data_IF_700166850802
#
_entry.id   IF_700166850802
#
_cell.length_a   1.000
_cell.length_b   1.000
_cell.length_c   1.000
_cell.angle_alpha   90.00
_cell.angle_beta   90.00
_cell.angle_gamma   90.00
#
_symmetry.space_group_name_H-M   'P 1'
#
loop_
_entity.id
_entity.type
_entity.pdbx_description
1 polymer ?
#
# COMPACT_ATOMS: atom_id res chain seq x y z
N UNK A 1 -32.81 -60.74 71.12
CA UNK A 1 -31.87 -61.03 71.63
C UNK A 1 -30.88 -60.45 72.18
N UNK A 2 -30.41 -60.01 73.39
CA UNK A 2 -29.30 -60.30 74.26
C UNK A 2 -27.82 -59.49 74.05
N UNK A 3 -27.50 -58.00 74.93
CA UNK A 3 -26.71 -58.18 75.92
C UNK A 3 -25.50 -58.28 75.32
N UNK A 4 -24.22 -57.36 75.73
CA UNK A 4 -23.98 -56.91 77.05
C UNK A 4 -22.72 -56.20 76.71
N UNK A 5 -22.28 -54.81 77.62
CA UNK A 5 -21.85 -54.55 78.41
C UNK A 5 -20.16 -55.46 77.83
N UNK A 6 -19.04 -54.09 77.28
CA UNK A 6 -18.41 -53.42 78.50
C UNK A 6 -16.91 -54.34 79.02
N UNK A 7 -16.03 -53.47 78.73
CA UNK A 7 -14.71 -54.32 79.80
C UNK A 7 -14.11 -54.78 79.17
N UNK A 8 -13.00 -54.81 78.28
CA UNK A 8 -11.32 -54.91 78.78
C UNK A 8 -10.40 -53.71 78.74
N UNK A 9 -10.10 -53.35 80.03
CA UNK A 9 -8.61 -52.30 79.81
C UNK A 9 -7.48 -52.37 78.99
N UNK A 10 -6.76 -50.98 78.24
CA UNK A 10 -5.52 -51.05 78.64
C UNK A 10 -4.66 -50.75 77.11
N UNK A 11 -4.46 -49.73 76.92
CA UNK A 11 -3.41 -49.21 76.40
C UNK A 11 -3.10 -47.77 76.32
N UNK A 12 -2.40 -47.16 77.13
CA UNK A 12 -1.37 -45.71 77.82
C UNK A 12 -1.38 -45.30 76.23
N UNK A 13 -1.56 -43.77 76.28
CA UNK A 13 -1.53 -42.95 75.53
C UNK A 13 -1.91 -41.56 75.48
N UNK A 14 -0.85 -40.96 76.77
CA UNK A 14 -0.42 -39.82 76.93
C UNK A 14 -1.37 -38.29 76.16
N UNK A 15 -1.79 -37.38 76.67
CA UNK A 15 -2.18 -36.20 75.92
C UNK A 15 -2.85 -35.06 76.53
N UNK A 16 -2.72 -34.56 77.76
CA UNK A 16 -3.62 -33.54 78.07
C UNK A 16 -3.91 -32.28 77.23
N UNK A 17 -4.94 -31.85 76.83
CA UNK A 17 -5.61 -30.59 76.59
C UNK A 17 -6.45 -29.75 77.25
N UNK A 18 -7.11 -29.88 77.99
CA UNK A 18 -8.10 -28.76 78.74
C UNK A 18 -8.90 -27.57 77.79
N UNK A 19 -10.13 -27.92 77.51
CA UNK A 19 -10.59 -27.29 76.71
C UNK A 19 -11.43 -26.38 77.57
N UNK A 20 -11.15 -24.69 77.20
CA UNK A 20 -12.23 -23.93 78.10
C UNK A 20 -13.40 -23.75 77.02
N UNK A 21 -14.22 -24.16 77.79
CA UNK A 21 -15.44 -24.02 76.43
C UNK A 21 -16.19 -22.77 78.11
N UNK A 22 -16.17 -21.48 77.20
CA UNK A 22 -17.18 -20.34 77.95
C UNK A 22 -18.97 -20.70 77.32
N UNK A 23 -19.73 -21.24 77.88
CA UNK A 23 -21.44 -20.77 77.89
C UNK A 23 -21.97 -19.56 77.70
N UNK A 24 -22.34 -19.44 76.65
CA UNK A 24 -23.16 -18.06 76.85
C UNK A 24 -24.69 -18.99 76.41
N UNK A 25 -25.53 -18.53 77.63
CA UNK A 25 -27.09 -19.52 78.06
C UNK A 25 -27.60 -18.54 77.41
N UNK A 26 -28.67 -19.02 76.51
CA UNK A 26 -29.90 -19.03 75.77
C UNK A 26 -29.99 -18.84 74.09
N UNK A 27 -31.00 -19.95 73.49
CA UNK A 27 -30.67 -20.23 72.06
C UNK A 27 -29.28 -21.16 71.80
N UNK A 28 -30.45 -22.04 70.73
CA UNK A 28 -29.77 -23.39 70.12
C UNK A 28 -28.09 -23.37 69.57
N UNK A 29 -27.57 -24.21 70.30
CA UNK A 29 -26.20 -24.74 69.79
C UNK A 29 -25.74 -25.03 68.51
N UNK A 30 -25.46 -24.38 67.72
CA UNK A 30 -24.69 -24.82 66.98
C UNK A 30 -23.28 -24.24 66.66
N UNK A 31 -22.83 -25.78 67.36
CA UNK A 31 -21.08 -25.35 67.46
C UNK A 31 -20.73 -25.07 66.43
N UNK A 32 -20.18 -23.94 65.75
CA UNK A 32 -19.49 -23.20 65.33
C UNK A 32 -17.60 -23.82 65.97
N UNK A 33 -16.96 -24.68 65.10
CA UNK A 33 -15.84 -24.78 65.20
C UNK A 33 -14.94 -24.10 64.51
N UNK A 34 -14.16 -22.56 64.94
CA UNK A 34 -13.28 -22.24 64.01
C UNK A 34 -12.43 -22.93 64.26
N UNK A 35 -11.56 -23.43 63.27
CA UNK A 35 -10.42 -23.88 63.49
C UNK A 35 -9.08 -22.66 63.01
N UNK A 36 -8.78 -22.36 63.73
CA UNK A 36 -7.48 -21.53 63.56
C UNK A 36 -6.25 -22.38 63.29
N UNK A 37 -6.03 -22.83 61.79
CA UNK A 37 -5.02 -23.46 61.76
C UNK A 37 -3.58 -22.08 61.65
N UNK A 38 -2.82 -22.28 62.04
CA UNK A 38 -1.69 -21.58 61.89
C UNK A 38 -1.03 -21.97 60.31
N UNK A 39 -1.06 -21.12 59.40
CA UNK A 39 -0.40 -21.34 58.31
C UNK A 39 0.54 -21.25 58.73
N UNK A 40 1.43 -22.60 58.01
CA UNK A 40 3.06 -22.64 58.21
C UNK A 40 3.75 -21.79 56.81
N UNK A 41 4.53 -20.68 57.38
CA UNK A 41 5.21 -19.70 56.35
C UNK A 41 5.69 -19.97 54.75
N UNK A 42 5.95 -21.42 55.15
CA UNK A 42 6.37 -22.31 53.47
C UNK A 42 5.01 -22.29 52.75
N UNK A 43 3.83 -22.07 52.83
CA UNK A 43 2.93 -22.71 52.28
C UNK A 43 2.48 -20.62 51.97
N UNK A 44 2.15 -19.97 52.56
CA UNK A 44 2.21 -18.55 52.60
C UNK A 44 2.95 -18.05 51.32
N UNK A 45 4.28 -18.56 51.66
CA UNK A 45 5.33 -17.90 50.78
C UNK A 45 5.40 -18.44 48.95
N UNK A 46 5.20 -19.43 49.50
CA UNK A 46 4.51 -20.18 48.12
C UNK A 46 3.33 -19.76 47.42
N UNK A 47 2.10 -19.42 47.83
CA UNK A 47 1.11 -19.01 47.86
C UNK A 47 1.09 -17.43 46.87
N UNK A 48 2.06 -16.81 47.58
CA UNK A 48 2.54 -15.35 47.41
C UNK A 48 3.14 -15.19 46.61
N UNK A 49 4.21 -16.35 45.74
CA UNK A 49 4.97 -16.60 44.76
C UNK A 49 4.16 -16.83 43.08
N UNK A 50 2.89 -18.05 43.62
CA UNK A 50 2.13 -17.92 42.68
C UNK A 50 1.09 -17.06 42.23
N UNK A 51 0.95 -16.50 42.99
CA UNK A 51 -0.40 -15.27 42.96
C UNK A 51 0.41 -14.16 42.13
N UNK A 52 1.66 -13.68 42.44
CA UNK A 52 2.67 -12.81 42.13
C UNK A 52 2.73 -13.73 40.34
N UNK A 53 3.80 -14.56 40.21
CA UNK A 53 3.82 -15.27 38.92
C UNK A 53 2.58 -15.00 37.95
N UNK A 54 1.20 -15.47 38.55
CA UNK A 54 0.08 -15.02 37.46
C UNK A 54 -0.55 -13.49 37.54
N UNK A 55 -0.02 -12.74 38.18
CA UNK A 55 -0.44 -10.80 38.44
C UNK A 55 0.96 -10.88 36.63
N UNK A 56 1.90 -10.86 37.22
CA UNK A 56 3.01 -10.93 36.08
C UNK A 56 2.67 -11.15 35.12
N UNK A 57 2.34 -12.61 34.28
CA UNK A 57 1.73 -13.58 33.01
C UNK A 57 0.20 -12.30 32.68
N UNK A 58 -0.53 -12.23 33.27
CA UNK A 58 -1.42 -11.14 32.88
C UNK A 58 -1.16 -9.83 32.38
N UNK A 59 -0.44 -9.12 33.28
CA UNK A 59 0.45 -8.26 33.29
C UNK A 59 0.88 -8.19 31.75
N UNK A 60 1.82 -8.97 31.44
CA UNK A 60 2.82 -9.23 30.19
C UNK A 60 2.07 -9.21 28.83
N UNK A 61 0.66 -10.25 29.78
CA UNK A 61 -0.07 -10.71 27.89
C UNK A 61 -1.12 -9.02 27.84
N UNK A 62 -1.39 -8.27 28.65
CA UNK A 62 -2.45 -6.92 28.65
C UNK A 62 -0.99 -5.94 27.75
N UNK A 63 0.31 -6.09 28.15
CA UNK A 63 1.00 -5.26 27.31
C UNK A 63 1.48 -5.61 25.93
N UNK A 64 1.29 -6.41 25.81
CA UNK A 64 1.58 -7.52 24.72
C UNK A 64 0.79 -7.28 23.30
N UNK A 65 -0.64 -7.12 23.68
CA UNK A 65 -2.20 -6.91 23.32
C UNK A 65 -1.87 -5.24 23.17
N UNK A 66 -1.52 -4.44 24.09
CA UNK A 66 -2.09 -3.23 24.31
C UNK A 66 -0.81 -2.71 22.96
N UNK A 67 0.62 -3.19 22.91
CA UNK A 67 1.70 -3.04 22.10
C UNK A 67 1.00 -3.48 20.67
N UNK A 68 0.77 -4.47 20.61
CA UNK A 68 0.06 -5.63 19.08
C UNK A 68 -1.06 -4.09 18.56
N UNK A 69 -1.86 -4.01 19.37
CA UNK A 69 -2.92 -2.71 18.66
C UNK A 69 -2.34 -1.70 18.51
N UNK A 70 -1.09 -1.44 19.59
CA UNK A 70 -0.69 0.15 18.78
C UNK A 70 0.21 -0.04 17.56
N UNK A 71 0.87 -1.34 17.07
CA UNK A 71 1.48 -1.41 16.27
C UNK A 71 0.52 -1.83 14.62
N UNK A 72 -0.92 -2.20 15.24
CA UNK A 72 -1.91 -2.01 14.42
C UNK A 72 -2.65 -1.35 13.53
N UNK A 73 -2.44 0.04 14.52
CA UNK A 73 -3.01 1.55 14.22
C UNK A 73 -1.50 2.26 13.77
N UNK A 74 -0.54 2.19 13.98
CA UNK A 74 0.86 2.62 13.51
C UNK A 74 1.10 2.14 12.24
N UNK A 75 0.73 0.53 11.44
CA UNK A 75 0.84 0.27 10.54
C UNK A 75 -0.13 0.87 9.63
N UNK A 76 -0.83 1.84 9.39
CA UNK A 76 -1.37 2.49 8.31
C UNK A 76 -0.48 2.89 6.81
N UNK A 77 -0.33 1.46 6.58
CA UNK A 77 0.63 1.87 5.37
C UNK A 77 -0.05 3.02 4.30
N UNK A 78 0.58 4.18 4.08
CA UNK A 78 0.22 5.25 3.54
C UNK A 78 0.09 4.72 1.74
N UNK A 79 -0.82 4.41 1.49
CA UNK A 79 -0.65 4.09 -0.05
C UNK A 79 -0.41 5.38 -0.82
N UNK A 80 0.45 5.30 -1.75
CA UNK A 80 1.29 6.57 -2.51
C UNK A 80 -0.98 7.20 -3.42
N UNK A 81 -0.84 8.37 -3.28
CA UNK A 81 -1.93 9.24 -3.80
C UNK A 81 -1.39 9.02 -5.09
N UNK A 82 -2.38 8.01 -5.55
CA UNK A 82 -2.06 7.91 -7.19
C UNK A 82 -3.25 9.06 -8.20
N UNK A 83 -2.32 9.67 -8.93
CA UNK A 83 -3.30 10.47 -9.71
C UNK A 83 -4.03 9.85 -10.48
N UNK A 84 -5.33 9.85 -10.81
CA UNK A 84 -6.52 9.43 -11.58
C UNK A 84 -5.28 8.83 -13.11
N UNK A 85 -5.32 7.88 -13.55
CA UNK A 85 -4.91 8.20 -15.21
C UNK A 85 -5.75 8.34 -15.67
N UNK A 86 -5.56 9.02 -17.31
CA UNK A 86 -6.65 9.73 -18.19
C UNK A 86 -7.51 8.48 -18.56
N UNK A 87 -8.78 8.73 -18.57
CA UNK A 87 -9.64 7.81 -18.96
C UNK A 87 -9.23 6.99 -20.68
N UNK A 88 -8.84 7.93 -21.70
CA UNK A 88 -8.21 7.60 -22.72
C UNK A 88 -6.98 6.39 -22.92
N UNK A 89 -5.97 7.16 -22.50
CA UNK A 89 -4.85 6.74 -21.85
C UNK A 89 -4.69 5.59 -20.98
N UNK A 90 -5.74 5.05 -20.23
CA UNK A 90 -5.85 3.56 -19.71
C UNK A 90 -6.90 2.70 -20.45
N UNK A 91 -7.77 2.88 -21.53
CA UNK A 91 -8.44 2.08 -21.98
C UNK A 91 -7.91 1.90 -23.71
N UNK A 92 -7.29 2.77 -24.24
CA UNK A 92 -6.86 2.53 -25.52
C UNK A 92 -4.92 2.57 -25.79
N UNK A 93 -4.72 2.31 -24.59
CA UNK A 93 -3.07 2.71 -24.67
C UNK A 93 -2.15 1.61 -23.92
N UNK A 94 -3.21 0.59 -23.87
CA UNK A 94 -1.96 -0.89 -23.03
C UNK A 94 -1.17 -0.32 -21.86
N UNK A 95 -2.21 0.56 -20.95
CA UNK A 95 -0.76 0.98 -19.57
C UNK A 95 -1.01 0.11 -18.33
N UNK A 96 -1.84 -0.84 -18.12
CA UNK A 96 -1.67 -1.57 -17.16
C UNK A 96 -0.19 -1.97 -16.43
N UNK A 97 1.08 -1.83 -17.06
CA UNK A 97 2.11 -1.76 -16.64
C UNK A 97 2.74 -0.72 -17.27
N UNK A 98 4.10 0.06 -16.67
CA UNK A 98 4.84 0.64 -17.64
C UNK A 98 5.54 0.26 -19.16
N UNK A 99 4.93 1.22 -20.30
CA UNK A 99 5.51 0.68 -21.40
C UNK A 99 6.90 1.41 -21.96
N UNK A 100 7.30 0.43 -22.87
CA UNK A 100 8.79 0.82 -23.03
C UNK A 100 9.02 1.83 -24.58
N UNK A 101 9.22 2.73 -24.84
CA UNK A 101 8.94 3.95 -25.84
C UNK A 101 10.92 3.64 -26.20
N UNK A 102 10.94 3.64 -27.23
CA UNK A 102 11.90 3.68 -27.52
C UNK A 102 12.88 5.40 -27.69
N UNK A 103 14.16 4.93 -27.29
CA UNK A 103 14.44 6.27 -27.31
C UNK A 103 15.48 6.75 -28.94
N UNK A 104 16.00 6.09 -29.69
CA UNK A 104 16.63 6.49 -30.61
C UNK A 104 16.74 5.57 -31.47
N UNK A 105 15.79 4.26 -31.64
CA UNK A 105 15.69 3.41 -32.84
C UNK A 105 16.60 2.39 -32.48
N UNK A 106 17.36 2.52 -31.49
CA UNK A 106 19.01 1.15 -31.85
C UNK A 106 18.61 0.21 -30.31
N UNK A 107 17.19 0.15 -30.61
CA UNK A 107 16.93 -0.52 -29.39
C UNK A 107 17.01 -0.43 -28.10
N UNK A 108 17.18 0.80 -27.49
CA UNK A 108 17.27 1.15 -26.10
C UNK A 108 15.86 2.00 -25.60
N UNK A 109 15.52 1.58 -24.72
CA UNK A 109 14.45 1.91 -24.35
C UNK A 109 14.01 2.59 -23.04
N UNK A 110 13.00 3.89 -22.81
CA UNK A 110 12.05 4.34 -21.48
C UNK A 110 11.49 4.18 -21.13
N UNK A 111 11.22 3.54 -20.35
CA UNK A 111 9.84 3.24 -19.17
C UNK A 111 8.68 4.44 -19.32
N UNK A 112 7.93 4.21 -19.29
CA UNK A 112 6.43 5.39 -19.03
C UNK A 112 5.26 4.53 -18.54
N UNK A 113 4.58 5.01 -17.51
CA UNK A 113 3.57 4.95 -17.00
C UNK A 113 2.80 4.91 -17.24
N UNK A 114 1.38 4.75 -16.21
CA UNK A 114 0.29 5.50 -17.41
C UNK A 114 0.07 6.79 -16.47
N UNK A 115 0.49 7.03 -15.71
CA UNK A 115 0.38 8.98 -14.76
C UNK A 115 1.18 9.79 -16.03
N UNK A 116 2.30 8.97 -16.15
CA UNK A 116 3.36 10.00 -17.17
C UNK A 116 2.64 10.43 -18.73
N UNK A 117 1.94 9.21 -18.98
CA UNK A 117 1.33 9.11 -20.37
C UNK A 117 -0.30 10.25 -19.93
N UNK A 118 -0.51 10.24 -19.07
CA UNK A 118 -1.90 11.18 -18.64
C UNK A 118 -1.34 12.76 -18.65
N UNK A 119 -0.47 12.92 -17.98
CA UNK A 119 0.46 14.13 -18.12
C UNK A 119 0.66 14.28 -19.70
N UNK A 120 1.40 13.59 -20.45
CA UNK A 120 1.56 13.93 -21.85
C UNK A 120 0.32 14.02 -22.49
N UNK A 121 -0.86 13.02 -22.37
CA UNK A 121 -2.32 13.83 -23.22
C UNK A 121 -2.98 15.21 -22.63
N UNK A 122 -2.72 15.45 -21.28
CA UNK A 122 -3.02 17.01 -20.95
C UNK A 122 -2.23 17.61 -21.74
N UNK A 123 -0.51 17.84 -21.73
CA UNK A 123 0.19 18.84 -22.32
C UNK A 123 -0.07 18.45 -23.83
N UNK A 124 -0.88 17.56 -24.67
CA UNK A 124 -1.06 17.92 -26.23
C UNK A 124 -2.17 18.51 -26.27
N UNK A 125 -3.25 17.98 -25.61
CA UNK A 125 -4.54 18.66 -25.13
C UNK A 125 -4.41 20.30 -25.40
N UNK A 126 -4.05 21.10 -24.35
CA UNK A 126 -3.47 22.40 -24.03
C UNK A 126 -2.70 22.80 -25.05
N UNK A 127 -1.47 22.12 -25.79
CA UNK A 127 -0.84 22.59 -26.90
C UNK A 127 -0.59 22.17 -28.20
N UNK A 128 -1.10 21.46 -28.60
CA UNK A 128 -0.71 20.54 -29.70
C UNK A 128 -2.14 20.11 -30.91
N UNK A 129 -3.34 19.83 -29.72
CA UNK A 129 -5.21 19.72 -30.25
C UNK A 129 -5.53 20.28 -31.74
N UNK A 130 -5.67 21.75 -31.28
CA UNK A 130 -5.92 22.71 -31.90
C UNK A 130 -5.54 21.80 -33.41
N UNK A 131 -4.33 21.81 -34.15
CA UNK A 131 -3.80 21.32 -35.30
C UNK A 131 -3.16 19.56 -35.23
N UNK A 132 -3.48 18.75 -34.32
CA UNK A 132 -3.30 17.77 -34.13
C UNK A 132 -4.61 16.79 -33.63
N UNK A 133 -5.56 17.25 -33.72
CA UNK A 133 -6.32 16.11 -33.02
C UNK A 133 -6.72 14.57 -33.68
N UNK A 134 -6.56 14.05 -32.40
CA UNK A 134 -6.59 12.78 -33.05
C UNK A 134 -5.50 11.93 -33.75
N UNK A 135 -4.28 12.84 -33.84
CA UNK A 135 -3.35 12.43 -34.53
C UNK A 135 -3.08 12.92 -36.24
N UNK A 136 -4.26 14.07 -36.53
CA UNK A 136 -4.27 14.43 -37.95
C UNK A 136 -3.37 16.00 -37.71
N UNK A 137 -3.00 16.34 -39.17
CA UNK A 137 -2.56 17.71 -38.88
C UNK A 137 -3.35 18.15 -40.04
N UNK A 138 -3.82 19.65 -39.38
CA UNK A 138 -4.84 20.40 -40.00
C UNK A 138 -4.24 21.32 -40.75
N UNK A 139 -2.97 21.93 -40.99
CA UNK A 139 -2.30 22.78 -41.75
C UNK A 139 -1.55 21.33 -42.89
N UNK A 140 -1.44 20.25 -42.70
CA UNK A 140 -0.49 19.29 -44.01
C UNK A 140 -1.01 18.34 -43.98
N UNK A 141 -2.58 17.88 -44.18
CA UNK A 141 -3.41 16.86 -44.56
C UNK A 141 -1.98 14.85 -45.07
N UNK A 142 -1.30 15.49 -45.55
CA UNK A 142 -0.58 14.20 -45.98
C UNK A 142 0.36 14.24 -44.99
N UNK A 143 0.84 14.51 -43.86
CA UNK A 143 2.21 14.95 -42.73
C UNK A 143 1.18 14.54 -41.57
N UNK A 144 0.67 13.43 -41.05
CA UNK A 144 0.04 13.17 -39.75
C UNK A 144 0.58 12.55 -38.40
N UNK A 145 0.36 12.37 -37.39
CA UNK A 145 1.22 11.79 -36.29
C UNK A 145 0.97 10.39 -36.53
N UNK A 146 0.67 9.19 -37.42
CA UNK A 146 0.63 8.16 -37.59
C UNK A 146 1.98 7.50 -37.68
N UNK A 147 2.05 6.55 -36.84
CA UNK A 147 3.77 5.76 -36.81
C UNK A 147 4.49 5.55 -38.12
N UNK A 148 3.66 5.31 -38.85
CA UNK A 148 4.26 5.26 -40.39
C UNK A 148 4.51 6.89 -40.59
N UNK A 149 4.18 7.93 -40.75
CA UNK A 149 4.29 9.19 -41.11
C UNK A 149 5.64 9.71 -40.02
N UNK A 150 5.58 9.67 -39.12
CA UNK A 150 6.97 9.60 -38.19
C UNK A 150 7.69 9.16 -38.51
N UNK A 151 7.89 7.72 -38.81
CA UNK A 151 9.21 6.87 -39.42
C UNK A 151 9.72 7.41 -40.79
N UNK A 152 8.69 7.83 -41.57
CA UNK A 152 9.23 8.08 -42.77
C UNK A 152 10.23 9.45 -42.89
N UNK A 153 9.86 10.38 -41.56
CA UNK A 153 10.59 11.72 -41.51
C UNK A 153 11.79 12.12 -41.51
N UNK A 154 12.57 12.78 -42.10
CA UNK A 154 13.90 12.76 -42.51
C UNK A 154 14.22 13.98 -41.15
N UNK A 155 15.39 13.64 -40.07
CA UNK A 155 15.46 12.38 -39.04
C UNK A 155 14.20 12.09 -38.57
N UNK A 156 14.04 10.55 -38.46
CA UNK A 156 13.01 9.84 -37.90
C UNK A 156 12.22 10.09 -36.48
N UNK A 157 10.90 10.17 -36.57
CA UNK A 157 10.56 11.55 -35.32
C UNK A 157 9.17 9.98 -34.59
N UNK A 158 9.47 9.03 -35.03
CA UNK A 158 8.91 7.65 -34.24
C UNK A 158 9.77 7.20 -32.89
N UNK A 159 10.61 8.29 -32.40
CA UNK A 159 11.31 7.97 -31.23
C UNK A 159 11.54 9.02 -30.94
N UNK A 160 11.76 8.87 -29.00
CA UNK A 160 11.87 10.24 -28.24
C UNK A 160 12.83 11.11 -28.54
N UNK A 161 13.87 10.69 -28.65
CA UNK A 161 15.14 12.21 -28.92
C UNK A 161 14.74 12.51 -30.47
N UNK A 162 14.35 11.71 -31.43
CA UNK A 162 13.80 12.56 -32.89
C UNK A 162 12.65 13.63 -32.86
N UNK A 163 11.71 12.68 -31.74
CA UNK A 163 10.39 13.67 -31.49
C UNK A 163 10.59 15.22 -30.90
N UNK A 164 11.45 14.54 -29.73
CA UNK A 164 11.85 15.90 -29.12
C UNK A 164 12.67 17.25 -29.67
N UNK A 165 13.42 16.14 -30.66
CA UNK A 165 14.45 17.19 -31.26
C UNK A 165 13.54 18.24 -32.34
N UNK A 166 12.66 17.85 -33.15
CA UNK A 166 11.33 18.41 -33.62
C UNK A 166 10.41 19.37 -32.86
N UNK A 167 10.33 19.05 -31.84
CA UNK A 167 9.49 20.14 -30.74
C UNK A 167 10.10 20.79 -30.64
N UNK A 168 11.43 21.29 -30.02
CA UNK A 168 12.60 21.80 -29.82
C UNK A 168 13.04 22.44 -30.84
N UNK A 169 13.16 22.13 -32.66
CA UNK A 169 13.63 23.14 -33.42
C UNK A 169 12.91 22.45 -34.67
N UNK A 170 11.34 22.18 -35.23
CA UNK A 170 10.42 22.06 -36.43
C UNK A 170 11.09 22.01 -37.54
N UNK A 171 11.40 21.19 -37.88
CA UNK A 171 11.73 21.09 -39.47
C UNK A 171 10.53 20.15 -40.42
N UNK A 172 10.73 21.11 -41.51
CA UNK A 172 10.02 20.36 -43.12
C UNK A 172 10.69 19.17 -42.70
N UNK A 173 9.12 18.41 -43.62
CA UNK A 173 9.38 16.55 -43.29
C UNK A 173 10.81 16.14 -43.98
N UNK A 174 11.01 16.47 -44.99
CA UNK A 174 12.69 16.33 -45.37
C UNK A 174 14.28 16.63 -44.66
N UNK A 175 13.39 17.38 -43.60
CA UNK A 175 14.73 18.13 -42.65
C UNK A 175 15.64 18.91 -43.17
N UNK A 176 15.21 19.80 -44.51
CA UNK A 176 16.05 20.26 -45.03
C UNK A 176 16.41 21.92 -44.35
N UNK A 177 14.89 22.05 -44.77
CA UNK A 177 14.72 23.56 -43.67
C UNK A 177 13.58 23.86 -42.58
N UNK A 178 13.81 24.88 -42.06
CA UNK A 178 13.46 25.17 -40.37
C UNK A 178 11.86 25.20 -41.12
N UNK A 179 10.88 24.50 -39.86
CA UNK A 179 9.49 24.76 -40.25
C UNK A 179 8.53 25.81 -39.10
N UNK A 180 8.00 26.87 -40.21
CA UNK A 180 7.25 28.01 -39.30
C UNK A 180 6.01 27.35 -39.22
N UNK A 181 5.25 25.85 -39.51
CA UNK A 181 4.15 25.63 -39.68
C UNK A 181 3.40 24.29 -38.37
N UNK A 182 4.47 24.25 -37.49
CA UNK A 182 4.67 23.61 -36.62
C UNK A 182 5.47 24.97 -34.96
N UNK A 183 4.36 24.42 -33.81
CA UNK A 183 4.66 25.89 -32.41
C UNK A 183 6.11 24.83 -31.90
N UNK A 184 7.32 25.86 -32.19
CA UNK A 184 8.33 25.24 -31.21
C UNK A 184 8.07 25.39 -29.81
N UNK A 185 8.31 24.13 -29.25
CA UNK A 185 8.85 24.11 -27.40
C UNK A 185 9.72 24.35 -27.16
N UNK A 186 10.57 25.65 -26.63
CA UNK A 186 12.00 25.88 -25.85
C UNK A 186 11.64 25.52 -24.93
N UNK A 187 12.88 24.97 -24.22
CA UNK A 187 13.09 24.32 -22.49
C UNK A 187 12.60 25.39 -21.52
N UNK A 188 12.79 26.95 -21.54
CA UNK A 188 11.94 27.27 -21.01
C UNK A 188 10.36 27.44 -20.81
N UNK A 189 9.35 26.71 -21.67
CA UNK A 189 8.26 26.31 -21.55
C UNK A 189 8.31 25.16 -20.81
N UNK A 190 8.50 24.01 -21.45
CA UNK A 190 8.87 22.65 -21.06
C UNK A 190 9.63 22.22 -21.05
N UNK A 191 10.31 21.26 -19.62
CA UNK A 191 11.31 21.08 -19.24
C UNK A 191 11.75 19.61 -20.07
N UNK A 192 12.85 19.17 -19.82
CA UNK A 192 13.17 17.51 -20.37
C UNK A 192 11.97 16.89 -20.18
N UNK A 193 11.90 16.53 -18.86
CA UNK A 193 10.84 15.86 -18.22
C UNK A 193 9.40 15.96 -18.93
N UNK A 194 9.38 16.89 -18.90
CA UNK A 194 7.92 17.30 -19.31
C UNK A 194 7.45 17.11 -20.70
N UNK A 195 8.85 17.44 -21.93
CA UNK A 195 8.59 16.86 -23.00
C UNK A 195 8.67 15.52 -22.97
N UNK A 196 9.58 14.85 -22.42
CA UNK A 196 9.44 13.49 -22.81
C UNK A 196 8.55 12.87 -22.65
N UNK A 197 7.33 12.89 -21.27
CA UNK A 197 6.03 12.62 -21.31
C UNK A 197 5.07 13.01 -22.77
N UNK A 198 5.12 13.94 -23.14
CA UNK A 198 4.50 14.62 -24.28
C UNK A 198 5.36 13.60 -25.22
N UNK A 199 6.06 13.66 -25.94
CA UNK A 199 6.54 12.49 -26.61
C UNK A 199 6.12 11.19 -26.64
N UNK A 200 6.67 10.81 -25.39
CA UNK A 200 6.04 9.38 -25.08
C UNK A 200 4.43 9.39 -25.31
N UNK A 201 3.47 9.58 -25.15
CA UNK A 201 2.56 10.31 -25.51
C UNK A 201 2.09 9.79 -26.96
N UNK A 202 2.51 10.75 -27.74
CA UNK A 202 2.24 10.76 -29.18
C UNK A 202 2.61 9.80 -29.88
N UNK A 203 3.69 9.17 -29.37
CA UNK A 203 4.50 7.65 -29.82
C UNK A 203 3.65 6.67 -29.97
N UNK A 204 3.19 6.54 -28.37
CA UNK A 204 2.45 5.64 -27.86
C UNK A 204 1.27 5.44 -28.35
N UNK A 205 0.04 6.65 -28.46
CA UNK A 205 -1.19 6.73 -29.52
C UNK A 205 -0.94 6.90 -30.51
N UNK A 206 0.80 7.04 -30.95
CA UNK A 206 0.44 6.36 -32.84
C UNK A 206 0.62 4.86 -33.23
N UNK A 207 1.10 4.32 -31.82
CA UNK A 207 1.27 2.53 -31.55
C UNK A 207 -0.30 1.76 -31.49
N UNK A 208 -0.97 2.24 -31.01
CA UNK A 208 -1.76 1.63 -30.05
C UNK A 208 -3.33 2.29 -29.82
N UNK A 209 -3.15 3.85 -30.28
CA UNK A 209 -4.31 4.58 -30.12
C UNK A 209 -5.24 3.90 -32.06
N UNK A 210 -6.40 4.14 -31.35
CA UNK A 210 -7.64 3.47 -32.16
C UNK A 210 -7.61 4.61 -33.50
N UNK A 211 -7.63 4.82 -34.74
CA UNK A 211 -7.52 5.33 -35.74
C UNK A 211 -6.90 6.67 -35.58
N UNK A 212 -5.76 6.56 -34.77
CA UNK A 212 -4.68 7.68 -34.08
C UNK A 212 -3.40 7.89 -35.95
N UNK A 213 -3.97 9.47 -36.33
CA UNK A 213 -2.92 9.74 -37.64
C UNK A 213 -3.63 9.22 -39.22
N UNK A 214 -4.95 8.14 -38.95
CA UNK A 214 -5.11 8.15 -40.14
C UNK A 214 -5.56 9.38 -40.86
N UNK A 215 -5.49 9.10 -42.17
CA UNK A 215 -5.23 9.93 -42.91
C UNK A 215 -6.83 9.85 -44.02
N UNK A 216 -7.49 8.79 -43.76
CA UNK A 216 -8.56 8.41 -44.65
C UNK A 216 -10.25 8.44 -43.90
N UNK A 217 -9.75 9.13 -43.18
CA UNK A 217 -11.25 8.87 -42.19
C UNK A 217 -12.49 10.06 -42.99
N UNK A 218 -12.03 10.64 -43.93
CA UNK A 218 -13.34 10.92 -45.05
C UNK A 218 -12.90 10.34 -46.88
#
# INVERSE_FOLDING_TARGET
MLRRLLDFFEKSGTGNRGQRCSAVLGVSPIRYCIKTGIVDNNSREQYQKTTLARGLLVSIRYLLLVVLVFCLETCTVSSPAQAPVNDYVRHYLDVAEPVAISVDGKGQTQLFDGEDLSFGINLFSENCQRCHVGGSNIINPTVSLSLERLAQATPPRDNLNGLIAFMRQPMTYDGTEESISCREVPESWLSQEQIEKLAAFVIRAAQKGPAWGTENLF
#
